data_IF_265818357645
#
_entry.id   IF_265818357645
#
_cell.length_a   1.000
_cell.length_b   1.000
_cell.length_c   1.000
_cell.angle_alpha   90.00
_cell.angle_beta   90.00
_cell.angle_gamma   90.00
#
_symmetry.space_group_name_H-M   'P 1'
#
loop_
_entity.id
_entity.type
_entity.pdbx_description
1 polymer ?
#
# COMPACT_ATOMS: atom_id res chain seq x y z
N UNK A 1 8.51 0.14 -63.29
CA UNK A 1 8.54 -0.44 -61.74
C UNK A 1 9.14 0.81 -61.17
N UNK A 2 9.73 1.39 -61.49
CA UNK A 2 10.60 2.46 -60.51
C UNK A 2 9.85 3.73 -59.46
N UNK A 3 8.46 3.73 -59.23
CA UNK A 3 7.93 4.98 -58.79
C UNK A 3 7.01 4.46 -58.04
N UNK A 4 6.38 3.13 -57.44
CA UNK A 4 6.01 2.99 -56.42
C UNK A 4 6.62 2.22 -55.50
N UNK A 5 7.96 2.24 -55.09
CA UNK A 5 8.68 2.07 -53.82
C UNK A 5 9.05 3.06 -53.09
N UNK A 6 8.83 4.36 -53.45
CA UNK A 6 8.86 5.48 -52.80
C UNK A 6 7.61 5.80 -52.47
N UNK A 7 6.30 5.53 -52.64
CA UNK A 7 5.30 6.08 -52.15
C UNK A 7 5.25 5.27 -50.46
N UNK A 8 5.47 3.79 -50.84
CA UNK A 8 5.48 2.72 -49.53
C UNK A 8 6.24 3.76 -48.86
N UNK A 9 7.32 3.80 -49.08
CA UNK A 9 8.26 4.29 -47.90
C UNK A 9 7.97 5.56 -46.92
N UNK A 10 7.23 6.25 -48.09
CA UNK A 10 7.00 7.18 -47.43
C UNK A 10 5.56 7.05 -46.02
N UNK A 11 4.66 6.49 -46.56
CA UNK A 11 3.24 6.08 -45.66
C UNK A 11 4.04 5.07 -43.97
N UNK A 12 5.46 3.74 -44.23
CA UNK A 12 5.95 4.04 -42.85
C UNK A 12 6.78 4.61 -42.33
N UNK A 13 7.23 5.69 -42.66
CA UNK A 13 7.83 6.85 -41.85
C UNK A 13 6.89 7.83 -41.52
N UNK A 14 5.29 7.96 -41.30
CA UNK A 14 3.87 8.75 -40.87
C UNK A 14 3.85 8.02 -39.90
N UNK A 15 3.61 6.83 -39.81
CA UNK A 15 3.44 6.14 -38.29
C UNK A 15 4.07 6.06 -36.98
N UNK A 16 5.22 7.11 -36.97
CA UNK A 16 6.13 6.36 -35.65
C UNK A 16 6.52 7.67 -34.86
N UNK A 17 5.41 8.84 -35.19
CA UNK A 17 5.16 10.41 -35.03
C UNK A 17 4.32 10.74 -34.24
N UNK A 18 3.25 9.48 -33.61
CA UNK A 18 2.75 9.44 -31.92
C UNK A 18 3.68 9.94 -30.97
N UNK A 19 4.98 10.90 -31.41
CA UNK A 19 5.46 10.92 -30.14
C UNK A 19 4.59 11.57 -29.06
N UNK A 20 4.98 10.92 -27.54
CA UNK A 20 4.27 11.64 -26.51
C UNK A 20 4.71 12.98 -26.68
N UNK A 21 3.51 13.72 -27.13
CA UNK A 21 3.70 15.36 -26.43
C UNK A 21 5.02 15.40 -25.65
N UNK A 22 5.88 16.48 -25.88
CA UNK A 22 7.40 16.66 -24.83
C UNK A 22 6.51 16.97 -23.59
N UNK A 23 7.22 16.81 -22.37
CA UNK A 23 7.06 16.86 -21.45
C UNK A 23 6.33 18.31 -20.73
N UNK A 24 5.00 18.33 -20.39
CA UNK A 24 4.80 20.03 -20.36
C UNK A 24 5.37 20.79 -18.94
N UNK A 25 5.14 21.91 -18.88
CA UNK A 25 6.17 23.14 -17.98
C UNK A 25 5.96 22.10 -17.17
N UNK A 26 4.55 22.23 -16.17
CA UNK A 26 3.95 21.28 -14.60
C UNK A 26 4.90 19.75 -14.79
N UNK A 27 4.82 19.28 -15.72
CA UNK A 27 5.47 18.05 -15.46
C UNK A 27 6.55 17.79 -15.23
N UNK A 28 7.63 18.79 -15.82
CA UNK A 28 8.97 18.99 -15.41
C UNK A 28 9.27 19.48 -14.63
N UNK A 29 8.49 20.17 -13.87
CA UNK A 29 8.80 21.00 -12.59
C UNK A 29 8.38 20.42 -11.50
N UNK A 30 7.15 19.52 -11.57
CA UNK A 30 7.65 18.25 -10.13
C UNK A 30 8.72 17.39 -10.33
N UNK A 31 8.94 16.75 -11.78
CA UNK A 31 10.39 15.94 -11.50
C UNK A 31 11.39 17.14 -10.82
N UNK A 32 11.42 18.33 -11.13
CA UNK A 32 12.49 18.76 -10.75
C UNK A 32 12.17 19.00 -9.15
N UNK A 33 11.49 18.86 -8.92
CA UNK A 33 10.88 19.11 -7.33
C UNK A 33 11.33 17.35 -6.56
N UNK A 34 10.97 16.45 -6.66
CA UNK A 34 10.91 15.03 -6.72
C UNK A 34 12.33 15.22 -6.37
N UNK A 35 13.42 15.30 -7.54
CA UNK A 35 15.10 15.23 -7.34
C UNK A 35 15.59 16.03 -6.63
N UNK A 36 14.92 17.17 -6.25
CA UNK A 36 15.18 18.64 -4.98
C UNK A 36 15.46 17.56 -3.81
N UNK A 37 13.92 16.96 -3.61
CA UNK A 37 13.85 15.97 -2.22
C UNK A 37 14.03 14.94 -2.21
N UNK A 38 14.65 14.16 -3.21
CA UNK A 38 15.34 12.87 -3.22
C UNK A 38 16.20 12.48 -2.31
N UNK A 39 17.65 13.12 -1.79
CA UNK A 39 18.18 12.66 -0.80
C UNK A 39 17.55 12.81 0.53
N UNK A 40 16.34 13.59 1.17
CA UNK A 40 15.45 13.08 2.39
C UNK A 40 14.93 12.15 2.18
N UNK A 41 13.75 11.63 1.20
CA UNK A 41 13.10 10.78 0.58
C UNK A 41 13.65 9.34 1.10
N UNK A 42 14.56 9.39 0.37
CA UNK A 42 15.75 8.29 0.30
C UNK A 42 15.50 8.04 2.08
N UNK A 43 16.36 8.99 2.84
CA UNK A 43 16.64 8.48 3.79
C UNK A 43 15.46 8.38 4.69
N UNK A 44 14.69 9.16 4.98
CA UNK A 44 13.38 8.45 5.55
C UNK A 44 12.61 7.15 4.94
N UNK A 45 12.63 6.50 3.70
CA UNK A 45 12.49 5.74 3.40
C UNK A 45 13.34 4.29 4.10
N UNK A 46 14.62 4.53 4.13
CA UNK A 46 15.75 3.83 5.20
C UNK A 46 15.79 4.26 6.10
N UNK A 47 15.13 4.71 6.98
CA UNK A 47 14.83 5.07 8.53
C UNK A 47 13.85 4.13 9.00
N UNK A 48 12.89 4.44 7.99
CA UNK A 48 10.84 3.56 8.18
C UNK A 48 11.97 1.84 8.03
N UNK A 49 12.84 1.45 7.36
CA UNK A 49 13.40 0.00 6.71
C UNK A 49 14.06 -0.22 7.47
N UNK A 50 14.76 0.28 8.91
CA UNK A 50 15.23 0.24 9.50
C UNK A 50 14.22 0.19 10.93
N UNK A 51 13.60 0.87 11.16
CA UNK A 51 12.27 0.64 12.00
C UNK A 51 11.63 -0.45 11.99
N UNK A 52 11.12 -0.88 10.75
CA UNK A 52 10.36 -2.05 10.86
C UNK A 52 8.86 -2.41 11.72
N UNK A 53 8.48 -1.29 12.10
CA UNK A 53 7.16 -1.30 12.99
C UNK A 53 6.12 -1.99 12.26
N UNK A 54 5.34 -2.70 13.17
CA UNK A 54 4.73 -3.69 12.62
C UNK A 54 3.05 -3.18 12.82
N UNK A 55 1.69 -3.37 12.21
CA UNK A 55 0.50 -2.73 12.67
C UNK A 55 0.32 -2.53 13.94
N UNK A 56 -0.14 -1.23 13.72
CA UNK A 56 -0.74 -0.19 15.42
C UNK A 56 0.53 0.40 16.13
N UNK A 57 1.88 -0.15 16.33
CA UNK A 57 3.16 -0.11 16.64
C UNK A 57 4.24 1.51 15.88
N UNK A 58 3.26 1.78 14.57
CA UNK A 58 4.05 2.61 13.77
C UNK A 58 4.40 3.74 14.03
N UNK A 59 4.30 4.42 15.10
CA UNK A 59 4.78 5.36 16.15
C UNK A 59 5.65 6.05 15.39
N UNK A 60 6.69 5.80 15.21
CA UNK A 60 7.96 6.69 14.63
C UNK A 60 8.07 6.45 12.88
N UNK A 61 7.19 5.71 12.55
CA UNK A 61 7.39 6.05 10.91
C UNK A 61 6.40 7.24 10.55
N UNK A 62 5.12 6.71 11.39
CA UNK A 62 3.99 7.77 11.16
C UNK A 62 4.83 9.44 11.91
N UNK A 63 5.62 9.87 12.61
CA UNK A 63 5.90 11.08 13.31
C UNK A 63 7.09 11.18 11.89
N UNK A 64 7.84 10.70 11.51
CA UNK A 64 9.00 10.53 10.04
C UNK A 64 8.76 11.76 9.33
N UNK A 65 7.52 10.61 8.69
CA UNK A 65 6.31 11.01 7.46
C UNK A 65 5.53 12.77 7.95
N UNK A 66 5.05 12.42 9.06
CA UNK A 66 4.25 13.69 9.35
C UNK A 66 5.11 15.01 9.52
N UNK A 67 6.67 14.47 9.83
CA UNK A 67 6.86 15.72 11.16
C UNK A 67 7.59 16.04 8.90
N UNK A 68 7.98 15.58 8.34
CA UNK A 68 8.33 16.62 6.73
C UNK A 68 7.53 16.32 5.82
N UNK A 69 6.33 16.43 6.40
CA UNK A 69 4.85 17.19 5.72
C UNK A 69 4.88 18.05 6.19
N UNK A 70 4.98 18.19 7.47
CA UNK A 70 5.09 19.60 8.47
C UNK A 70 5.91 20.59 7.88
N UNK A 71 7.11 19.87 7.77
CA UNK A 71 8.66 21.01 7.47
C UNK A 71 8.38 21.29 5.86
N UNK A 72 7.80 20.71 4.84
CA UNK A 72 7.57 21.22 3.92
C UNK A 72 6.05 22.05 4.19
N UNK A 73 5.56 22.49 5.25
CA UNK A 73 4.72 23.51 4.95
C UNK A 73 3.00 22.89 4.62
N UNK A 74 2.88 21.42 5.07
CA UNK A 74 1.23 21.09 5.35
C UNK A 74 1.06 21.34 6.87
N UNK A 75 -0.40 21.52 6.55
CA UNK A 75 -1.42 21.39 7.96
C UNK A 75 -0.96 20.32 8.47
N UNK A 76 -0.66 19.22 9.27
CA UNK A 76 -1.12 17.80 9.54
C UNK A 76 -2.05 17.78 10.81
N UNK A 77 -2.93 16.75 10.96
CA UNK A 77 -3.75 16.40 11.81
C UNK A 77 -3.14 14.61 12.22
N UNK A 78 -3.02 14.68 13.04
CA UNK A 78 -2.08 13.34 13.98
C UNK A 78 -3.24 12.62 14.86
N UNK A 79 -3.33 11.68 14.54
CA UNK A 79 -4.16 10.78 15.71
C UNK A 79 -5.68 10.70 14.71
N UNK A 80 -5.80 10.70 13.76
CA UNK A 80 -6.82 10.77 12.88
C UNK A 80 -7.91 9.47 13.32
N UNK A 81 -8.81 9.19 12.91
CA UNK A 81 -10.28 8.04 13.23
C UNK A 81 -9.69 6.73 14.60
N UNK A 82 -9.18 7.67 15.51
CA UNK A 82 -8.81 7.33 16.95
C UNK A 82 -7.82 6.26 16.38
N UNK A 83 -6.86 6.85 15.95
CA UNK A 83 -5.66 5.93 15.39
C UNK A 83 -4.38 6.59 15.44
N UNK A 84 -3.46 6.40 17.05
CA UNK A 84 -2.38 7.24 16.82
C UNK A 84 -1.63 7.41 15.98
N UNK A 85 -1.16 6.57 15.11
CA UNK A 85 -0.27 6.65 14.15
C UNK A 85 -1.05 7.14 12.63
N UNK A 86 -2.20 7.02 12.66
CA UNK A 86 -2.25 7.54 11.40
C UNK A 86 -2.55 9.67 11.43
N UNK A 87 -2.20 10.06 9.92
CA UNK A 87 -1.97 11.31 10.06
C UNK A 87 -2.99 11.59 8.73
N UNK A 88 -3.50 12.92 8.79
CA UNK A 88 -3.79 13.75 7.38
C UNK A 88 -2.93 15.13 7.24
N UNK A 89 -1.71 15.08 6.26
CA UNK A 89 -1.34 16.52 5.81
C UNK A 89 -2.02 17.09 4.26
N UNK A 90 -2.48 18.13 4.97
CA UNK A 90 -2.96 19.08 3.72
C UNK A 90 -2.41 20.47 3.35
N UNK A 91 -2.75 20.96 1.99
CA UNK A 91 -2.20 21.73 1.20
C UNK A 91 -2.71 22.21 0.77
N UNK A 92 -3.32 23.51 0.42
CA UNK A 92 -4.14 24.18 -0.62
C UNK A 92 -5.36 24.42 -0.06
N UNK A 93 -5.98 24.85 -1.27
CA UNK A 93 -7.98 25.09 -0.58
C UNK A 93 -8.44 25.13 -2.30
N UNK A 94 -10.02 24.75 -2.03
CA UNK A 94 -10.81 24.76 -3.37
C UNK A 94 -10.68 23.22 -3.68
N UNK A 95 -11.05 22.97 -4.77
CA UNK A 95 -11.27 21.68 -5.38
C UNK A 95 -10.73 21.96 -6.86
N UNK A 96 -9.90 21.12 -7.37
CA UNK A 96 -10.00 19.83 -6.75
C UNK A 96 -9.36 19.06 -5.77
N UNK A 97 -9.76 18.66 -4.66
CA UNK A 97 -9.12 17.82 -3.66
C UNK A 97 -8.62 16.17 -4.09
N UNK A 98 -7.42 16.45 -4.14
CA UNK A 98 -6.64 15.30 -4.83
C UNK A 98 -6.15 14.68 -3.06
N UNK A 99 -6.18 13.43 -3.28
CA UNK A 99 -5.42 12.90 -1.66
C UNK A 99 -4.37 11.56 -2.30
N UNK A 100 -3.34 11.65 -1.69
CA UNK A 100 -1.91 10.64 -2.53
C UNK A 100 -2.32 9.63 -0.79
N UNK A 101 -2.40 8.36 -1.28
CA UNK A 101 -2.02 7.35 0.07
C UNK A 101 -0.61 7.01 0.10
N UNK A 102 -0.15 6.94 1.94
CA UNK A 102 0.95 6.18 1.90
C UNK A 102 0.91 5.10 3.29
N UNK A 103 1.58 4.25 2.86
CA UNK A 103 1.42 3.42 4.04
C UNK A 103 3.03 2.85 4.57
N UNK A 104 3.24 2.86 5.73
CA UNK A 104 4.29 2.58 6.37
C UNK A 104 4.44 1.44 7.62
N UNK A 105 3.52 0.94 7.20
CA UNK A 105 3.78 -0.51 8.56
C UNK A 105 4.68 -2.18 7.95
N UNK A 106 5.01 -2.67 8.28
CA UNK A 106 5.79 -3.83 8.55
C UNK A 106 5.47 -5.19 8.86
N UNK A 107 6.04 -6.47 8.33
CA UNK A 107 5.59 -7.20 8.29
C UNK A 107 5.70 -8.08 9.75
N UNK A 108 5.19 -9.37 10.68
CA UNK A 108 6.20 -9.98 11.61
C UNK A 108 6.79 -11.02 10.89
N UNK A 109 7.64 -11.36 11.21
CA UNK A 109 8.95 -12.57 11.57
C UNK A 109 9.99 -12.69 9.64
N UNK A 110 9.22 -11.58 9.32
CA UNK A 110 10.10 -11.16 8.03
C UNK A 110 11.71 -10.11 7.77
N UNK A 111 11.91 -10.56 8.98
CA UNK A 111 13.33 -9.09 8.84
C UNK A 111 14.20 -9.51 8.04
N UNK A 112 14.79 -8.68 7.33
CA UNK A 112 15.28 -8.47 6.06
C UNK A 112 16.59 -7.36 6.29
N UNK A 113 18.08 -7.58 5.67
CA UNK A 113 18.31 -6.76 5.10
C UNK A 113 18.70 -6.44 4.18
N UNK A 114 18.75 -5.12 3.75
CA UNK A 114 19.01 -4.56 1.88
C UNK A 114 19.55 -5.12 0.74
N UNK A 115 19.02 -6.13 0.60
CA UNK A 115 20.08 -7.04 -0.17
C UNK A 115 18.91 -8.66 -0.94
N UNK A 116 18.87 -8.57 -1.84
CA UNK A 116 17.97 -9.07 -2.97
C UNK A 116 17.72 -10.77 -2.56
N UNK A 117 18.68 -11.41 -1.97
CA UNK A 117 18.79 -12.72 -1.16
C UNK A 117 17.97 -12.76 0.00
N UNK A 118 17.72 -14.13 0.60
CA UNK A 118 17.15 -13.80 2.09
C UNK A 118 17.92 -13.82 2.83
N UNK A 119 18.46 -13.11 3.63
CA UNK A 119 19.58 -12.37 4.85
C UNK A 119 18.70 -11.76 6.17
N UNK A 120 18.24 -12.29 7.02
CA UNK A 120 17.41 -11.75 8.01
C UNK A 120 18.37 -10.83 8.68
N UNK A 121 18.38 -9.43 8.97
CA UNK A 121 18.99 -8.81 9.78
C UNK A 121 18.69 -9.41 11.52
N UNK A 122 17.70 -9.66 11.86
CA UNK A 122 17.74 -9.96 13.27
C UNK A 122 16.42 -11.24 12.87
N UNK A 123 16.59 -12.55 13.33
CA UNK A 123 15.85 -13.64 13.10
C UNK A 123 14.67 -13.39 13.43
N UNK A 124 13.47 -13.81 13.15
CA UNK A 124 12.35 -13.82 13.61
C UNK A 124 11.70 -12.48 13.88
N UNK A 125 12.47 -11.13 13.50
CA UNK A 125 11.93 -9.63 14.10
C UNK A 125 11.31 -9.47 12.72
N UNK A 126 10.49 -8.41 12.62
CA UNK A 126 9.98 -7.89 11.80
C UNK A 126 10.63 -7.17 10.46
N UNK A 127 9.86 -6.67 9.68
CA UNK A 127 10.72 -6.15 8.25
C UNK A 127 9.26 -5.56 7.39
N UNK A 128 10.14 -5.03 6.09
CA UNK A 128 9.24 -4.86 4.94
C UNK A 128 9.50 -4.96 3.94
N UNK A 129 8.20 -6.02 3.71
CA UNK A 129 8.36 -6.69 3.07
C UNK A 129 8.11 -7.21 1.46
N UNK A 130 6.69 -6.09 1.70
CA UNK A 130 5.59 -5.31 1.07
C UNK A 130 5.95 -4.12 0.54
N UNK A 131 7.25 -3.35 1.15
CA UNK A 131 7.64 -1.84 0.86
C UNK A 131 7.57 -1.17 1.43
N UNK A 132 6.63 -0.48 2.29
CA UNK A 132 5.76 0.01 2.30
C UNK A 132 6.59 1.32 2.92
N UNK A 133 8.09 0.71 3.70
CA UNK A 133 9.22 1.83 3.71
C UNK A 133 9.41 3.05 2.31
N UNK A 134 9.38 2.19 1.03
CA UNK A 134 8.99 2.83 -0.02
C UNK A 134 7.69 3.70 -0.70
N UNK A 135 6.63 3.21 -0.08
CA UNK A 135 5.21 3.68 -0.38
C UNK A 135 5.19 5.23 0.32
N UNK A 136 5.51 5.17 1.53
CA UNK A 136 4.86 6.28 2.18
C UNK A 136 6.00 7.19 1.89
N UNK A 137 7.14 6.97 1.61
CA UNK A 137 8.40 7.81 1.24
C UNK A 137 8.01 8.53 0.08
N UNK A 138 7.54 7.74 -1.31
CA UNK A 138 7.16 8.36 -2.78
C UNK A 138 6.40 8.81 -2.55
N UNK A 139 4.89 8.46 -1.98
CA UNK A 139 3.97 9.14 -2.13
C UNK A 139 3.98 10.73 -1.55
N UNK A 140 4.83 10.69 -0.36
CA UNK A 140 4.94 11.80 0.38
C UNK A 140 5.60 12.75 -0.63
N UNK A 141 6.25 12.02 -1.39
CA UNK A 141 7.32 13.17 -2.55
C UNK A 141 6.66 13.56 -3.51
N UNK A 142 5.38 13.16 -4.10
CA UNK A 142 4.32 13.16 -4.85
C UNK A 142 3.69 14.68 -4.04
N UNK A 143 3.17 14.27 -2.72
CA UNK A 143 1.97 15.11 -2.26
C UNK A 143 2.68 16.85 -2.02
N UNK A 144 4.20 16.82 -1.73
CA UNK A 144 5.43 17.91 -1.57
C UNK A 144 5.39 18.23 -3.23
N UNK A 145 5.39 17.41 -4.40
CA UNK A 145 5.86 18.59 -5.69
C UNK A 145 4.66 18.96 -6.12
N UNK A 146 3.27 18.73 -5.96
CA UNK A 146 1.51 18.83 -6.15
C UNK A 146 1.58 19.97 -5.23
N UNK A 147 2.08 20.20 -4.13
CA UNK A 147 1.78 21.18 -3.23
C UNK A 147 2.71 22.56 -3.40
N UNK A 148 3.93 22.28 -4.18
CA UNK A 148 4.93 23.55 -4.66
C UNK A 148 4.64 24.01 -5.70
N UNK A 149 3.71 23.17 -6.73
CA UNK A 149 3.29 23.59 -7.63
C UNK A 149 1.49 25.00 -7.32
N UNK A 150 0.80 24.31 -6.23
CA UNK A 150 -0.06 25.36 -5.96
C UNK A 150 0.47 26.71 -5.00
N UNK A 151 1.24 25.81 -4.34
CA UNK A 151 2.13 27.01 -3.41
C UNK A 151 2.90 28.24 -4.44
N UNK A 152 3.11 27.83 -5.80
CA UNK A 152 3.60 28.59 -7.07
C UNK A 152 2.23 29.53 -7.53
N UNK A 153 1.24 29.01 -7.51
CA UNK A 153 0.48 29.41 -8.13
C UNK A 153 -0.06 29.02 -9.94
N UNK A 154 0.99 28.07 -9.83
CA UNK A 154 0.89 27.16 -11.33
C UNK A 154 -0.43 26.15 -11.64
N UNK A 155 -1.00 25.41 -10.27
CA UNK A 155 -2.39 24.73 -10.52
C UNK A 155 -2.98 25.45 -9.05
N UNK A 156 -4.20 25.00 -9.26
CA UNK A 156 -5.31 25.74 -7.94
C UNK A 156 -5.74 23.92 -7.39
N UNK A 157 -6.24 24.05 -6.18
CA UNK A 157 -6.83 23.35 -5.32
C UNK A 157 -6.54 22.76 -4.23
N UNK A 158 -6.31 21.49 -3.81
CA UNK A 158 -5.75 21.03 -2.31
C UNK A 158 -5.34 19.64 -2.68
N UNK A 159 -4.81 19.49 -2.47
CA UNK A 159 -3.59 18.15 -1.96
C UNK A 159 -3.92 17.43 -0.31
N UNK A 160 -3.70 16.24 -0.46
CA UNK A 160 -4.14 15.70 0.83
C UNK A 160 -3.23 14.61 1.01
N UNK A 161 -2.18 14.54 1.79
CA UNK A 161 -1.18 12.86 1.87
C UNK A 161 -2.17 12.05 2.95
N UNK A 162 -2.44 10.95 3.19
CA UNK A 162 -2.82 10.28 3.62
C UNK A 162 -1.74 9.22 4.25
N UNK A 163 -1.57 9.56 6.10
CA UNK A 163 -0.54 8.78 6.32
C UNK A 163 -1.58 7.10 7.07
N UNK A 164 -1.59 5.99 6.05
CA UNK A 164 -2.14 5.20 6.67
C UNK A 164 -1.62 4.29 7.37
N UNK A 165 -2.21 3.82 8.83
CA UNK A 165 -1.16 2.56 9.26
C UNK A 165 -1.72 1.20 8.72
N UNK A 166 -1.00 0.40 9.27
CA UNK A 166 -1.80 -0.86 9.87
C UNK A 166 -2.80 -1.83 7.86
N UNK A 167 -2.08 -1.61 7.00
CA UNK A 167 -2.57 -2.50 6.05
C UNK A 167 -2.68 -3.89 6.43
N UNK A 168 -1.73 -4.45 6.71
CA UNK A 168 -0.85 -5.63 6.30
C UNK A 168 -2.14 -6.94 7.14
N UNK A 169 -2.83 -5.95 8.54
CA UNK A 169 -3.55 -6.79 9.27
C UNK A 169 -5.18 -6.48 9.29
N UNK A 170 -4.94 -4.95 9.68
CA UNK A 170 -6.24 -4.88 10.02
C UNK A 170 -6.96 -3.90 10.10
N UNK A 171 -6.73 -3.55 7.97
CA UNK A 171 -7.00 -2.72 6.97
C UNK A 171 -6.96 -1.25 7.72
N UNK A 172 -6.27 -0.44 8.44
CA UNK A 172 -6.62 1.05 8.91
C UNK A 172 -7.36 1.95 8.11
N UNK A 173 -7.07 1.60 6.65
CA UNK A 173 -7.88 2.69 6.11
C UNK A 173 -8.99 2.67 6.09
N UNK A 174 -9.93 1.56 6.61
CA UNK A 174 -11.23 1.05 6.64
C UNK A 174 -12.12 2.39 7.44
N UNK A 175 -11.19 2.26 8.84
CA UNK A 175 -11.74 3.71 9.87
C UNK A 175 -11.38 4.63 9.69
N UNK A 176 -10.28 4.90 9.14
CA UNK A 176 -10.46 6.61 8.05
C UNK A 176 -11.19 6.56 7.15
N UNK A 177 -11.64 5.57 6.11
CA UNK A 177 -12.99 5.55 5.74
C UNK A 177 -14.37 6.06 6.74
N UNK A 178 -14.09 5.52 7.47
CA UNK A 178 -15.89 5.34 8.53
C UNK A 178 -15.66 6.68 9.05
N UNK A 179 -14.47 7.63 9.20
CA UNK A 179 -14.13 8.37 9.88
C UNK A 179 -14.47 9.64 9.27
N UNK A 180 -15.10 9.61 7.87
CA UNK A 180 -15.04 10.66 6.43
C UNK A 180 -13.90 11.16 5.95
N UNK A 181 -12.54 10.52 6.09
CA UNK A 181 -11.46 11.63 5.45
C UNK A 181 -11.22 11.42 4.61
N UNK A 182 -12.35 11.14 3.77
CA UNK A 182 -12.17 11.02 2.21
C UNK A 182 -13.36 11.80 1.44
N UNK A 183 -14.36 12.14 2.10
CA UNK A 183 -15.38 12.55 1.82
C UNK A 183 -15.79 13.99 1.02
N UNK A 184 -14.68 14.38 1.66
CA UNK A 184 -14.53 15.95 0.31
C UNK A 184 -13.00 15.66 -0.90
N UNK A 185 -13.07 14.12 -1.18
CA UNK A 185 -11.73 13.71 -1.73
C UNK A 185 -12.43 13.76 -3.15
N UNK A 186 -11.83 14.45 -4.30
CA UNK A 186 -12.43 14.38 -5.75
C UNK A 186 -11.54 12.89 -6.41
N UNK A 187 -10.50 13.03 -6.05
CA UNK A 187 -9.75 12.08 -6.52
C UNK A 187 -8.97 11.06 -5.89
N UNK A 188 -8.73 10.21 -5.19
CA UNK A 188 -7.52 9.42 -4.82
C UNK A 188 -6.46 8.78 -5.44
N UNK A 189 -5.24 8.93 -5.27
CA UNK A 189 -4.30 8.06 -6.15
C UNK A 189 -3.39 7.61 -5.06
N UNK A 190 -3.07 6.43 -5.60
CA UNK A 190 -2.04 5.34 -5.02
C UNK A 190 -1.34 4.33 -5.97
N UNK A 191 0.33 4.31 -5.20
CA UNK A 191 0.75 3.20 -5.89
C UNK A 191 1.58 1.85 -4.79
N UNK A 192 1.89 1.26 -5.65
CA UNK A 192 2.34 -0.25 -4.60
C UNK A 192 3.40 -0.32 -5.48
N UNK A 193 4.71 -0.84 -4.16
CA UNK A 193 5.92 -1.26 -4.67
C UNK A 193 5.54 -2.78 -4.99
N UNK A 194 6.80 -2.68 -6.42
CA UNK A 194 6.85 -3.78 -7.04
C UNK A 194 8.22 -4.34 -7.88
N UNK A 195 8.20 -5.17 -8.25
CA UNK A 195 9.22 -5.56 -9.17
C UNK A 195 9.73 -4.96 -10.33
N UNK A 196 8.13 -4.34 -10.81
CA UNK A 196 8.25 -3.93 -12.31
C UNK A 196 7.10 -1.87 -12.27
N UNK A 197 7.69 -1.01 -12.21
CA UNK A 197 7.15 -0.29 -12.81
C UNK A 197 5.83 -0.55 -14.09
N UNK A 198 4.58 -0.15 -13.68
CA UNK A 198 3.55 -0.41 -14.49
C UNK A 198 2.29 0.79 -13.79
N UNK A 199 1.48 0.90 -15.11
CA UNK A 199 0.40 1.52 -14.79
C UNK A 199 -0.62 0.16 -15.31
N UNK A 200 -1.80 -0.29 -14.51
CA UNK A 200 -2.43 -0.47 -15.39
C UNK A 200 -3.94 -0.79 -14.72
N UNK A 201 -5.57 -0.88 -15.62
CA UNK A 201 -6.70 -0.78 -14.51
C UNK A 201 -7.06 -2.27 -14.53
N UNK A 202 -6.31 -2.45 -12.94
CA UNK A 202 -6.69 -4.13 -12.05
C UNK A 202 -7.98 -4.02 -11.32
N UNK A 203 -8.75 -5.13 -11.05
CA UNK A 203 -9.57 -4.88 -9.40
C UNK A 203 -8.76 -5.74 -8.57
N UNK A 204 -9.00 -5.78 -7.38
CA UNK A 204 -8.91 -6.68 -6.77
C UNK A 204 -9.73 -7.58 -6.03
N UNK A 205 -9.46 -8.08 -5.32
CA UNK A 205 -10.79 -9.35 -4.76
C UNK A 205 -10.75 -8.54 -3.35
N UNK A 206 -12.26 -8.91 -3.10
CA UNK A 206 -12.96 -8.48 -1.79
C UNK A 206 -11.63 -9.44 -0.87
N UNK A 207 -11.67 -9.05 0.44
CA UNK A 207 -11.43 -10.26 1.38
C UNK A 207 -12.22 -10.49 2.74
N UNK A 208 -12.60 -11.59 3.32
CA UNK A 208 -13.40 -12.00 4.62
C UNK A 208 -12.49 -12.56 5.04
N UNK A 209 -11.71 -12.21 6.06
CA UNK A 209 -11.06 -12.84 7.49
C UNK A 209 -11.33 -13.14 8.55
N UNK A 210 -11.89 -14.15 9.58
CA UNK A 210 -12.47 -14.77 10.07
C UNK A 210 -11.15 -16.08 10.90
N UNK A 211 -11.46 -16.24 12.33
CA UNK A 211 -11.15 -17.21 13.20
C UNK A 211 -12.28 -17.85 13.60
N UNK A 212 -12.13 -19.66 13.46
CA UNK A 212 -13.18 -20.74 13.99
C UNK A 212 -12.02 -21.15 14.99
N UNK A 213 -12.83 -21.25 16.00
CA UNK A 213 -12.13 -21.68 17.61
C UNK A 213 -13.13 -23.44 17.67
N UNK A 214 -12.46 -24.38 18.04
CA UNK A 214 -12.84 -25.31 18.12
C UNK A 214 -12.93 -25.77 19.34
N UNK A 215 -14.01 -26.07 20.19
CA UNK A 215 -13.93 -26.22 22.15
C UNK A 215 -14.30 -27.84 21.85
N UNK A 216 -13.53 -28.54 22.87
CA UNK A 216 -14.07 -30.19 22.82
C UNK A 216 -14.07 -30.21 24.14
N UNK A 217 -14.23 -31.85 24.50
CA UNK A 217 -13.67 -32.44 25.57
C UNK A 217 -12.39 -33.01 25.79
N UNK A 218 -11.52 -33.11 26.50
CA UNK A 218 -10.61 -34.08 26.40
C UNK A 218 -10.72 -35.59 27.59
N UNK A 219 -10.03 -36.54 26.86
CA UNK A 219 -9.78 -37.79 27.60
C UNK A 219 -8.79 -38.79 27.05
N UNK A 220 -8.44 -40.27 27.63
CA UNK A 220 -7.61 -40.71 27.92
C UNK A 220 -7.44 -41.63 26.58
N UNK A 221 -6.22 -41.14 25.53
CA UNK A 221 -6.86 -41.47 23.92
C UNK A 221 -6.59 -42.95 23.76
N UNK A 222 -6.40 -43.66 24.39
CA UNK A 222 -5.99 -45.00 24.25
C UNK A 222 -7.24 -45.57 25.19
N UNK A 223 -7.18 -45.39 26.59
CA UNK A 223 -8.36 -46.29 27.53
C UNK A 223 -10.10 -45.83 27.19
N UNK A 224 -9.85 -44.68 27.03
CA UNK A 224 -11.09 -43.94 27.45
C UNK A 224 -11.86 -42.54 26.16
N UNK A 225 -11.39 -42.90 24.85
CA UNK A 225 -11.90 -42.23 23.30
C UNK A 225 -13.23 -41.73 23.61
N UNK A 226 -14.37 -42.88 23.82
CA UNK A 226 -15.56 -42.38 23.90
C UNK A 226 -16.06 -41.57 24.71
N UNK A 227 -16.03 -41.08 25.54
CA UNK A 227 -15.62 -40.02 26.28
C UNK A 227 -15.40 -38.38 25.88
N UNK A 228 -14.75 -38.58 24.96
CA UNK A 228 -13.68 -37.41 24.43
C UNK A 228 -14.88 -37.08 22.92
N UNK A 229 -14.88 -35.50 23.37
CA UNK A 229 -15.08 -34.62 22.24
C UNK A 229 -13.87 -33.67 21.27
N UNK A 230 -13.55 -34.48 20.32
CA UNK A 230 -12.14 -34.22 19.79
C UNK A 230 -11.89 -32.83 18.74
N UNK A 231 -11.55 -31.59 19.64
CA UNK A 231 -11.66 -30.17 18.59
C UNK A 231 -10.43 -30.42 17.58
N UNK A 232 -9.76 -31.72 17.48
CA UNK A 232 -9.10 -31.22 16.88
C UNK A 232 -9.68 -32.18 14.83
N UNK A 233 -10.72 -33.03 15.62
CA UNK A 233 -11.18 -33.62 14.23
C UNK A 233 -12.74 -32.88 13.74
N UNK A 234 -13.20 -32.30 14.80
CA UNK A 234 -13.54 -31.07 14.23
C UNK A 234 -13.18 -30.21 13.04
N UNK A 235 -12.15 -29.43 13.77
CA UNK A 235 -11.46 -28.59 12.98
C UNK A 235 -10.84 -29.61 10.95
N UNK A 236 -10.37 -30.97 11.33
CA UNK A 236 -10.10 -31.51 10.23
C UNK A 236 -11.18 -31.61 9.25
N UNK A 237 -12.25 -32.03 9.61
CA UNK A 237 -13.70 -32.01 9.00
C UNK A 237 -13.60 -30.80 8.82
N UNK A 238 -13.68 -29.43 9.46
CA UNK A 238 -13.96 -28.30 8.55
C UNK A 238 -13.15 -27.86 7.55
N UNK A 239 -11.33 -27.86 7.85
CA UNK A 239 -10.64 -27.68 6.58
C UNK A 239 -11.27 -28.82 5.69
N UNK A 240 -11.44 -29.92 5.64
CA UNK A 240 -11.92 -31.29 4.51
C UNK A 240 -12.98 -30.52 3.78
N UNK A 241 -14.00 -29.62 4.57
CA UNK A 241 -15.19 -29.49 4.15
C UNK A 241 -15.01 -28.00 3.35
N UNK A 242 -14.05 -27.24 3.79
CA UNK A 242 -13.30 -26.15 2.77
C UNK A 242 -13.13 -26.64 1.62
N UNK A 243 -12.17 -27.48 1.22
CA UNK A 243 -11.52 -28.09 0.69
C UNK A 243 -12.49 -28.58 -0.35
N UNK A 244 -13.39 -28.96 -0.04
CA UNK A 244 -14.57 -29.72 -1.45
C UNK A 244 -15.53 -28.37 -1.46
N UNK A 245 -15.72 -27.44 -0.62
CA UNK A 245 -16.38 -26.45 -1.15
C UNK A 245 -16.26 -25.39 -2.11
N UNK A 246 -14.71 -25.34 -2.44
CA UNK A 246 -14.16 -24.77 -3.34
C UNK A 246 -14.62 -24.75 -4.67
N UNK A 247 -15.38 -26.38 -4.99
CA UNK A 247 -15.84 -26.30 -6.38
C UNK A 247 -17.13 -25.64 -6.34
N UNK A 248 -17.61 -25.18 -5.34
CA UNK A 248 -18.95 -24.87 -5.82
C UNK A 248 -19.39 -23.01 -5.23
N UNK A 249 -17.99 -22.58 -5.10
CA UNK A 249 -18.07 -21.20 -5.35
C UNK A 249 -17.69 -20.66 -6.79
N UNK A 250 -18.43 -19.16 -7.43
CA UNK A 250 -17.59 -18.66 -8.36
C UNK A 250 -16.42 -18.91 -8.26
N UNK A 251 -15.84 -18.99 -9.99
CA UNK A 251 -14.27 -18.88 -10.43
C UNK A 251 -13.26 -17.50 -9.80
N UNK A 252 -13.90 -16.33 -9.57
CA UNK A 252 -13.63 -15.01 -8.99
C UNK A 252 -13.06 -15.58 -7.68
N UNK A 253 -13.76 -16.63 -6.77
CA UNK A 253 -13.30 -16.35 -5.32
C UNK A 253 -12.15 -17.68 -5.05
N UNK A 254 -11.42 -17.13 -4.13
CA UNK A 254 -10.19 -17.66 -3.93
C UNK A 254 -10.46 -17.91 -2.02
N UNK A 255 -10.17 -19.43 -1.63
CA UNK A 255 -10.25 -19.55 -0.05
C UNK A 255 -8.93 -20.43 0.19
N UNK A 256 -8.45 -19.87 1.65
CA UNK A 256 -7.54 -20.39 2.35
C UNK A 256 -7.86 -20.54 3.67
N UNK A 257 -6.86 -21.40 4.57
CA UNK A 257 -6.82 -21.68 5.88
C UNK A 257 -5.70 -21.98 5.90
N UNK A 258 -5.90 -21.61 7.17
CA UNK A 258 -4.14 -22.03 8.03
C UNK A 258 -4.29 -22.03 9.35
N UNK A 259 -4.05 -23.57 9.89
CA UNK A 259 -4.10 -24.03 10.98
C UNK A 259 -3.19 -23.16 12.29
N UNK A 260 -3.69 -22.52 13.29
CA UNK A 260 -2.80 -21.73 14.86
C UNK A 260 -3.01 -22.56 15.51
N UNK A 261 -1.93 -22.89 16.01
CA UNK A 261 -1.68 -23.06 17.75
C UNK A 261 -2.07 -22.65 18.68
#
# INVERSE_FOLDING_TARGET
MKKISLFVMILFVSITSFAQKGMSKNKKALITSVEKHKNELIKISDEIWGLAETAFEETKSAEILASYAEKNGFTVERGVAEMPTAFVATYGSGSPVISVLGEFDALPGISQKATPTKSPLKEGAAGHGCGHNLFGAGSLGAAIAIKELIQAGKIKGTVKFLGTPSEEKFFGKIWMVNAGLWDDVDVNISWHPSAETKADVQSSLALVDFKVEFFGQAAHASADPWNGRSASDALELYASGINYYREHVRPSVRMHNHIQD
#
